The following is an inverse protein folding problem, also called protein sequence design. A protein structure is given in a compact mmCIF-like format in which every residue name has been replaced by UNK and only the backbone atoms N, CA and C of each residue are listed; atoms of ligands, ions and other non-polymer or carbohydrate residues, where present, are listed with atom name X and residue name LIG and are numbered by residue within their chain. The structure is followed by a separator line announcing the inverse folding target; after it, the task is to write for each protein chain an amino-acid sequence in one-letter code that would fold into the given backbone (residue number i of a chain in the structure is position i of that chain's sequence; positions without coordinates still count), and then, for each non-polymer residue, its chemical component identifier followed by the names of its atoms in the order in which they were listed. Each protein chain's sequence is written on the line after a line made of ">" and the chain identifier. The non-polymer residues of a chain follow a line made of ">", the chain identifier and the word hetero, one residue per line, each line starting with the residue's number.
data_IF_469426243378
#
_entry.id   IF_469426243378
#
_cell.length_a   1.000
_cell.length_b   1.000
_cell.length_c   1.000
_cell.angle_alpha   90.00
_cell.angle_beta   90.00
_cell.angle_gamma   90.00
#
_symmetry.space_group_name_H-M   'P 1'
#
loop_
_entity.id
_entity.type
_entity.pdbx_description
1 polymer ?
#
# COMPACT_ATOMS: atom_id res chain seq x y z
N UNK A 1 6.06 6.68 -17.30
CA UNK A 1 5.34 6.45 -16.17
C UNK A 1 3.93 5.98 -16.20
N UNK A 2 3.74 4.45 -16.36
CA UNK A 2 2.55 3.28 -16.22
C UNK A 2 1.78 3.36 -15.37
N UNK A 3 -0.01 3.89 -15.63
CA UNK A 3 -0.64 3.98 -15.03
C UNK A 3 -1.52 5.26 -15.05
N UNK A 4 -2.89 5.28 -14.46
CA UNK A 4 -3.88 6.49 -14.44
C UNK A 4 -3.41 7.77 -13.70
N UNK A 5 -3.15 8.37 -14.28
CA UNK A 5 -2.95 9.77 -12.88
C UNK A 5 -4.06 10.55 -12.33
N UNK A 6 -5.40 10.30 -12.77
CA UNK A 6 -6.53 10.08 -11.49
C UNK A 6 -6.23 9.49 -10.75
N UNK A 7 -6.57 7.56 -11.44
CA UNK A 7 -6.04 7.10 -9.56
C UNK A 7 -5.06 6.90 -8.87
N UNK A 8 -3.73 7.98 -9.51
CA UNK A 8 -3.14 8.06 -8.65
C UNK A 8 -2.83 9.20 -7.51
N UNK A 9 -3.42 10.10 -8.25
CA UNK A 9 -3.82 11.12 -7.28
C UNK A 9 -4.77 10.63 -6.53
N UNK A 10 -6.02 10.23 -6.65
CA UNK A 10 -7.11 9.85 -6.01
C UNK A 10 -6.99 8.78 -4.68
N UNK A 11 -5.64 7.63 -4.86
CA UNK A 11 -5.15 7.45 -3.96
C UNK A 11 -3.93 7.67 -3.26
N UNK A 12 -3.31 9.05 -3.59
CA UNK A 12 -2.74 9.33 -2.54
C UNK A 12 -3.04 9.60 -1.33
N UNK A 13 -4.32 10.42 -0.86
CA UNK A 13 -4.56 10.37 0.37
C UNK A 13 -4.79 8.78 1.08
N UNK A 14 -5.33 8.06 0.70
CA UNK A 14 -5.41 6.89 1.34
C UNK A 14 -4.29 6.01 1.47
N UNK A 15 -3.46 5.70 0.83
CA UNK A 15 -2.07 5.85 0.48
C UNK A 15 -1.33 6.12 2.16
N UNK A 16 -1.39 7.65 2.31
CA UNK A 16 -0.42 8.34 3.30
C UNK A 16 -1.99 8.19 5.22
N UNK A 17 -2.91 7.53 4.31
CA UNK A 17 -3.69 7.67 5.39
C UNK A 17 -3.29 5.64 6.37
N UNK A 18 -3.43 5.56 5.24
CA UNK A 18 -2.79 3.72 5.59
C UNK A 18 -1.46 3.67 6.15
N UNK A 19 -0.63 4.44 5.85
CA UNK A 19 0.75 4.24 6.43
C UNK A 19 1.00 4.95 7.71
N UNK A 20 -0.29 5.75 8.27
CA UNK A 20 -0.11 6.49 9.55
C UNK A 20 -0.77 5.40 10.47
N UNK A 21 -2.15 4.57 9.95
CA UNK A 21 -2.86 3.90 10.89
C UNK A 21 -2.54 2.81 10.91
N UNK A 22 -1.99 2.08 9.83
CA UNK A 22 -1.29 0.42 9.63
C UNK A 22 -0.22 0.36 9.94
N UNK A 23 0.23 -0.55 10.91
CA UNK A 23 1.12 -0.66 11.56
C UNK A 23 2.23 -1.65 10.34
N UNK A 24 1.82 -2.40 9.30
CA UNK A 24 1.69 -3.10 8.48
C UNK A 24 2.58 -2.07 6.93
N UNK A 25 1.51 -1.69 6.96
CA UNK A 25 1.44 -0.35 5.41
C UNK A 25 3.10 0.34 5.85
N UNK A 26 2.87 0.77 6.97
CA UNK A 26 4.01 1.92 7.95
C UNK A 26 5.25 0.71 7.61
N UNK A 27 5.41 -0.25 8.01
CA UNK A 27 6.73 -1.13 7.94
C UNK A 27 7.10 -1.13 6.48
N UNK A 28 6.19 -1.99 5.57
CA UNK A 28 6.41 -1.91 4.10
C UNK A 28 6.69 -0.69 3.45
N UNK A 29 6.23 0.52 3.65
CA UNK A 29 6.56 2.21 3.76
C UNK A 29 8.21 2.17 3.84
N UNK A 30 8.60 1.58 4.93
CA UNK A 30 10.03 2.40 5.85
C UNK A 30 10.58 0.97 5.29
N UNK A 31 10.37 0.01 5.12
CA UNK A 31 11.57 -1.16 4.79
C UNK A 31 11.99 -0.57 3.14
N UNK A 32 11.02 -0.03 2.04
CA UNK A 32 11.07 0.47 1.09
C UNK A 32 12.31 1.76 1.03
N UNK A 33 12.25 2.33 2.42
CA UNK A 33 12.72 3.81 2.43
C UNK A 33 14.35 3.33 3.01
N UNK A 34 14.44 2.03 3.48
CA UNK A 34 15.77 1.64 4.30
C UNK A 34 16.55 0.79 2.99
N UNK A 35 15.56 0.60 1.92
CA UNK A 35 16.13 0.12 0.66
C UNK A 35 16.89 1.42 -0.38
N UNK A 36 16.50 2.52 0.23
CA UNK A 36 17.21 3.38 -0.25
C UNK A 36 15.92 4.15 -1.53
N UNK A 37 14.78 3.49 -1.68
CA UNK A 37 13.90 3.93 -2.67
C UNK A 37 13.31 5.87 -1.96
N UNK A 38 13.38 6.31 -2.68
CA UNK A 38 12.48 7.81 -2.98
C UNK A 38 11.35 7.73 -2.07
N UNK A 39 10.81 8.45 -1.10
CA UNK A 39 9.40 8.44 -0.56
C UNK A 39 8.45 7.92 -1.80
N UNK A 40 8.34 9.08 -2.51
CA UNK A 40 7.20 8.76 -3.51
C UNK A 40 6.99 7.37 -4.17
N UNK A 41 8.17 6.50 -4.44
CA UNK A 41 8.20 5.15 -4.95
C UNK A 41 7.84 4.26 -3.51
N UNK A 42 8.08 4.67 -2.33
CA UNK A 42 7.68 3.92 -1.41
C UNK A 42 6.23 3.79 -1.02
N UNK A 43 5.71 5.51 -1.69
CA UNK A 43 4.33 5.47 -1.65
C UNK A 43 3.37 4.80 -3.11
N UNK A 44 4.18 4.45 -3.70
CA UNK A 44 3.96 4.50 -5.11
C UNK A 44 3.43 2.44 -5.05
N UNK A 45 4.59 2.38 -4.21
CA UNK A 45 4.11 1.15 -4.03
C UNK A 45 3.62 0.43 -2.90
N UNK A 46 3.19 1.32 -1.70
CA UNK A 46 1.85 0.79 -0.59
C UNK A 46 0.03 1.55 -1.79
N UNK A 47 0.79 2.21 -2.67
CA UNK A 47 -0.92 2.40 -3.55
C UNK A 47 -1.19 1.45 -4.32
N UNK A 48 0.36 0.45 -4.70
CA UNK A 48 -0.29 -0.53 -5.61
C UNK A 48 -1.17 -1.74 -4.72
N UNK A 49 0.16 -1.95 -3.74
CA UNK A 49 -0.65 -3.23 -2.85
C UNK A 49 -2.24 -2.59 -2.31
N UNK A 50 -2.64 -1.49 -1.88
CA UNK A 50 -3.99 -1.28 -1.76
C UNK A 50 -5.09 -0.98 -3.06
N UNK A 51 -4.87 -0.87 -3.79
CA UNK A 51 -5.35 -1.01 -4.93
C UNK A 51 -5.65 -2.55 -5.22
N UNK A 52 -4.52 -3.17 -5.82
CA UNK A 52 -4.91 -4.88 -5.77
C UNK A 52 -5.71 -5.20 -4.76
N UNK A 53 -5.25 -5.00 -3.26
CA UNK A 53 -6.22 -5.28 -2.32
C UNK A 53 -7.74 -5.31 -3.00
N UNK A 54 -8.23 -3.78 -2.95
CA UNK A 54 -9.44 -3.57 -3.45
C UNK A 54 -9.97 -4.60 -4.17
N UNK A 55 -9.33 -4.69 -5.36
CA UNK A 55 -9.66 -5.29 -7.01
C UNK A 55 -10.12 -6.65 -5.88
N UNK A 56 -8.93 -7.47 -5.44
CA UNK A 56 -9.08 -8.88 -5.02
C UNK A 56 -10.14 -9.05 -4.04
N UNK A 57 -10.65 -8.22 -3.39
CA UNK A 57 -12.06 -8.31 -1.85
C UNK A 57 -13.10 -7.91 -2.89
N UNK A 58 -13.42 -7.16 -4.21
CA UNK A 58 -14.27 -6.86 -4.75
C UNK A 58 -15.01 -8.14 -6.12
N UNK A 59 -13.62 -8.68 -6.53
CA UNK A 59 -13.70 -9.98 -7.24
C UNK A 59 -13.95 -11.17 -6.29
N UNK A 60 -13.61 -11.41 -4.99
CA UNK A 60 -13.90 -12.67 -4.32
C UNK A 60 -15.07 -12.55 -3.39
N UNK A 61 -15.50 -11.24 -3.22
CA UNK A 61 -16.87 -10.88 -2.24
C UNK A 61 -16.19 -11.31 -0.24
N UNK A 62 -14.77 -11.46 -0.45
CA UNK A 62 -14.53 -12.26 0.90
C UNK A 62 -14.67 -11.04 2.10
N UNK A 63 -14.52 -10.62 3.24
CA UNK A 63 -14.37 -9.39 4.05
C UNK A 63 -12.73 -9.18 4.24
N UNK A 64 -12.71 -7.85 4.16
CA UNK A 64 -11.15 -7.09 4.26
C UNK A 64 -10.03 -7.50 5.57
N UNK A 65 -9.03 -8.40 5.07
CA UNK A 65 -8.61 -8.84 6.30
C UNK A 65 -6.93 -8.64 5.61
N UNK A 66 -7.14 -7.27 7.09
CA UNK A 66 -5.55 -6.44 6.70
C UNK A 66 -4.27 -7.32 6.88
N UNK A 67 -3.86 -8.34 7.74
CA UNK A 67 -3.02 -8.97 7.77
C UNK A 67 -2.67 -9.59 6.39
N UNK A 68 -3.33 -9.95 5.43
CA UNK A 68 -3.11 -10.63 4.30
C UNK A 68 -2.59 -9.82 3.04
N UNK A 69 -2.94 -8.07 3.67
CA UNK A 69 -2.57 -7.46 2.68
C UNK A 69 -1.39 -7.18 2.58
N UNK A 70 -0.80 -6.77 4.05
CA UNK A 70 0.72 -6.58 3.98
C UNK A 70 0.92 -7.71 5.00
N UNK A 71 1.62 -8.65 4.04
CA UNK A 71 2.16 -9.70 4.88
C UNK A 71 3.77 -9.55 5.39
N UNK A 72 4.41 -8.37 5.59
CA UNK A 72 5.57 -8.30 5.60
C UNK A 72 5.57 -8.08 7.20
N UNK A 73 6.33 -9.45 7.79
CA UNK A 73 6.26 -8.78 9.46
C UNK A 73 6.64 -7.80 10.26
N UNK A 74 6.28 -7.69 11.03
CA UNK A 74 6.31 -6.45 11.93
C UNK A 74 7.91 -6.66 12.20
N UNK A 75 8.70 -7.19 12.54
CA UNK A 75 10.02 -7.55 12.15
C UNK A 75 11.07 -7.57 11.34
N UNK A 76 11.45 -6.85 10.84
CA UNK A 76 13.03 -6.80 10.41
C UNK A 76 13.88 -5.35 10.69
#
# INVERSE_FOLDING_TARGET
>A
KQGNAYLRRAMYMPALVAVQHDPHARAHYLHLQAKGKKKMQALCAVMRKLLTAAWSLMKSRQQYDGEKLFAIPIEA
#
